data_IF_865366552137
#
_entry.id   IF_865366552137
#
_cell.length_a   1.000
_cell.length_b   1.000
_cell.length_c   1.000
_cell.angle_alpha   90.00
_cell.angle_beta   90.00
_cell.angle_gamma   90.00
#
_symmetry.space_group_name_H-M   'P 1'
#
loop_
_entity.id
_entity.type
_entity.pdbx_description
1 polymer ?
#
# COMPACT_ATOMS: atom_id res chain seq x y z
N UNK A 1 34.85 -52.25 -16.10
CA UNK A 1 35.06 -52.50 -14.49
C UNK A 1 35.18 -51.65 -13.62
N UNK A 2 35.58 -50.76 -13.90
CA UNK A 2 35.64 -49.12 -12.70
C UNK A 2 34.01 -48.73 -12.91
N UNK A 3 33.58 -48.26 -13.66
CA UNK A 3 32.03 -48.57 -14.25
C UNK A 3 31.03 -49.26 -13.62
N UNK A 4 30.63 -50.56 -13.68
CA UNK A 4 30.02 -51.71 -13.17
C UNK A 4 30.44 -51.62 -11.74
N UNK A 5 31.14 -51.68 -11.57
CA UNK A 5 31.61 -51.65 -9.72
C UNK A 5 30.71 -50.21 -9.10
N UNK A 6 30.84 -49.06 -9.58
CA UNK A 6 30.47 -48.05 -9.06
C UNK A 6 28.72 -48.03 -9.52
N UNK A 7 28.04 -48.70 -10.51
CA UNK A 7 26.91 -49.02 -10.62
C UNK A 7 26.31 -49.74 -9.32
N UNK A 8 27.17 -51.12 -9.39
CA UNK A 8 26.67 -52.04 -8.55
C UNK A 8 26.83 -51.76 -6.89
N UNK A 9 27.82 -50.40 -7.01
CA UNK A 9 27.62 -49.54 -5.32
C UNK A 9 26.54 -48.67 -5.29
N UNK A 10 25.93 -48.18 -6.13
CA UNK A 10 24.92 -47.22 -6.24
C UNK A 10 23.60 -48.08 -6.09
N UNK A 11 23.38 -49.19 -7.22
CA UNK A 11 22.33 -50.11 -6.75
C UNK A 11 22.19 -50.95 -6.10
N UNK A 12 23.04 -51.22 -5.20
CA UNK A 12 22.77 -51.90 -3.53
C UNK A 12 22.04 -50.85 -2.34
N UNK A 13 21.93 -51.80 -1.23
CA UNK A 13 21.20 -50.85 -0.23
C UNK A 13 22.52 -49.63 0.31
N UNK A 14 23.01 -49.54 -0.04
CA UNK A 14 24.31 -48.14 0.45
C UNK A 14 24.12 -46.86 -0.82
N UNK A 15 23.86 -47.33 -2.08
CA UNK A 15 23.42 -46.26 -3.30
C UNK A 15 21.96 -45.68 -2.50
N UNK A 16 20.90 -46.88 -2.25
CA UNK A 16 19.87 -46.31 -1.88
C UNK A 16 19.75 -45.86 -0.41
N UNK A 17 20.66 -46.23 0.47
CA UNK A 17 20.50 -44.84 1.74
C UNK A 17 21.12 -43.92 1.45
N UNK A 18 21.92 -43.52 0.40
CA UNK A 18 22.51 -42.16 0.44
C UNK A 18 21.88 -41.25 -0.66
N UNK A 19 20.81 -41.97 -1.07
CA UNK A 19 19.37 -41.31 -1.89
C UNK A 19 18.36 -40.88 -1.11
N UNK A 20 18.16 -41.79 -0.10
CA UNK A 20 17.17 -41.34 1.40
C UNK A 20 17.57 -40.50 1.42
N UNK A 21 19.41 -40.03 2.29
CA UNK A 21 19.84 -39.10 2.72
C UNK A 21 19.38 -38.01 2.09
N UNK A 22 19.93 -37.48 0.65
CA UNK A 22 19.75 -36.32 0.14
C UNK A 22 18.26 -36.45 -0.14
N UNK A 23 17.10 -37.30 -0.43
CA UNK A 23 15.80 -36.88 -0.32
C UNK A 23 15.65 -36.15 0.84
N UNK A 24 15.89 -36.97 2.24
CA UNK A 24 15.63 -36.31 3.63
C UNK A 24 16.09 -34.82 3.69
N UNK A 25 17.23 -34.77 3.02
CA UNK A 25 18.11 -33.50 3.48
C UNK A 25 17.12 -32.20 2.37
N UNK A 26 16.96 -32.70 1.35
CA UNK A 26 16.35 -31.49 0.48
C UNK A 26 15.30 -31.42 0.68
N UNK A 27 14.00 -32.66 1.90
CA UNK A 27 12.94 -32.26 2.70
C UNK A 27 12.76 -31.64 3.51
N UNK A 28 14.37 -31.93 4.13
CA UNK A 28 14.06 -30.86 5.46
C UNK A 28 14.95 -29.57 4.98
N UNK A 29 15.45 -29.00 4.19
CA UNK A 29 15.50 -27.60 3.87
C UNK A 29 14.43 -27.21 3.46
N UNK A 30 13.61 -27.99 2.66
CA UNK A 30 12.46 -27.29 2.01
C UNK A 30 11.50 -26.86 3.25
N UNK A 31 11.34 -27.82 4.12
CA UNK A 31 10.31 -27.84 5.37
C UNK A 31 10.60 -26.58 6.27
N UNK A 32 12.31 -26.31 6.65
CA UNK A 32 12.76 -25.42 7.33
C UNK A 32 12.70 -23.60 6.63
N UNK A 33 13.05 -23.84 5.38
CA UNK A 33 12.33 -22.81 4.40
C UNK A 33 10.96 -22.18 4.54
N UNK A 34 10.12 -23.58 4.72
CA UNK A 34 8.42 -22.99 4.80
C UNK A 34 8.94 -22.55 5.84
N UNK A 35 9.23 -22.82 7.31
CA UNK A 35 8.99 -22.71 8.39
C UNK A 35 9.04 -21.17 8.91
N UNK A 36 9.89 -20.56 8.01
CA UNK A 36 10.71 -19.15 7.67
C UNK A 36 9.49 -18.96 7.31
N UNK A 37 8.69 -18.88 6.07
CA UNK A 37 7.51 -18.57 5.53
C UNK A 37 6.44 -18.44 6.44
N UNK A 38 5.79 -19.35 6.80
CA UNK A 38 5.14 -19.61 7.73
C UNK A 38 4.84 -18.45 9.12
N UNK A 39 6.39 -18.76 9.51
CA UNK A 39 6.81 -17.60 10.50
C UNK A 39 6.55 -16.24 10.40
N UNK A 40 6.83 -15.69 9.56
CA UNK A 40 6.95 -14.13 8.80
C UNK A 40 5.02 -13.97 8.14
N UNK A 41 4.29 -14.85 7.83
CA UNK A 41 3.07 -15.23 7.52
C UNK A 41 2.31 -14.74 9.05
N UNK A 42 2.67 -15.62 9.93
CA UNK A 42 2.13 -15.40 11.23
C UNK A 42 2.01 -14.06 12.05
N UNK A 43 3.44 -13.56 11.95
CA UNK A 43 3.84 -12.54 12.39
C UNK A 43 2.89 -11.16 11.76
N UNK A 44 3.28 -10.99 10.58
CA UNK A 44 2.61 -10.35 9.25
C UNK A 44 1.05 -9.69 9.63
N UNK A 45 0.27 -11.23 10.05
CA UNK A 45 -1.20 -11.56 10.04
C UNK A 45 -1.45 -10.61 11.51
N UNK A 46 -0.33 -11.11 12.37
CA UNK A 46 -0.39 -10.53 14.14
C UNK A 46 -0.85 -9.31 13.90
N UNK A 47 0.38 -8.78 13.18
CA UNK A 47 0.75 -7.32 13.34
C UNK A 47 -0.26 -6.71 12.65
N UNK A 48 -1.20 -6.89 11.49
CA UNK A 48 -1.89 -6.32 10.57
C UNK A 48 -3.52 -6.68 11.29
N UNK A 49 -3.63 -8.05 12.24
CA UNK A 49 -4.78 -7.62 13.63
C UNK A 49 -4.64 -6.60 14.50
N UNK A 50 -3.49 -6.55 15.30
CA UNK A 50 -3.25 -5.68 16.05
C UNK A 50 -3.56 -3.91 15.55
N UNK A 51 -2.36 -3.83 14.36
CA UNK A 51 -2.82 -2.31 13.32
C UNK A 51 -4.27 -2.23 13.23
N UNK A 52 -5.49 -3.22 12.73
CA UNK A 52 -7.03 -2.97 12.50
C UNK A 52 -7.65 -2.58 13.89
N UNK A 53 -7.13 -3.33 15.43
CA UNK A 53 -7.99 -3.07 16.29
C UNK A 53 -7.50 -1.85 16.86
N UNK A 54 -6.06 -1.40 16.61
CA UNK A 54 -5.91 -0.31 17.27
C UNK A 54 -6.25 1.29 16.47
N UNK A 55 -6.31 0.82 15.25
CA UNK A 55 -7.24 1.94 14.19
C UNK A 55 -8.70 1.78 14.85
N UNK A 56 -9.39 0.73 14.76
CA UNK A 56 -10.83 0.95 15.47
C UNK A 56 -10.92 1.63 16.34
N UNK A 57 -10.14 1.29 17.43
CA UNK A 57 -10.38 1.96 19.34
C UNK A 57 -10.34 3.44 19.11
N UNK A 58 -9.14 4.05 18.19
CA UNK A 58 -8.17 5.13 17.80
C UNK A 58 -10.45 5.91 17.53
N UNK A 59 -10.44 5.25 16.00
CA UNK A 59 -11.76 5.45 15.56
C UNK A 59 -13.10 5.98 16.74
N UNK A 60 -13.20 4.81 17.32
CA UNK A 60 -13.91 4.72 18.17
C UNK A 60 -14.11 5.69 19.61
N UNK A 61 -13.46 6.08 19.94
CA UNK A 61 -12.84 6.96 20.64
C UNK A 61 -13.53 8.23 20.23
N UNK A 62 -13.04 8.49 19.30
CA UNK A 62 -13.31 10.02 18.32
C UNK A 62 -14.92 9.56 18.45
N UNK A 63 -15.52 9.14 17.82
CA UNK A 63 -16.95 8.68 17.42
C UNK A 63 -17.43 8.62 18.67
N UNK A 64 -17.33 8.28 20.13
CA UNK A 64 -17.58 8.67 21.73
C UNK A 64 -17.76 10.01 22.06
N UNK A 65 -16.56 10.78 21.52
CA UNK A 65 -16.06 11.90 21.82
C UNK A 65 -16.85 12.99 21.52
N UNK A 66 -17.36 12.79 19.77
CA UNK A 66 -18.03 13.79 18.75
C UNK A 66 -19.38 12.99 18.37
N UNK A 67 -20.31 12.54 19.35
CA UNK A 67 -21.24 11.82 18.90
C UNK A 67 -22.19 12.89 17.74
N UNK A 68 -22.38 14.24 17.65
CA UNK A 68 -23.03 14.49 16.86
C UNK A 68 -22.70 14.99 15.50
N UNK A 69 -21.35 14.02 14.94
CA UNK A 69 -20.79 14.52 13.72
C UNK A 69 -21.51 13.67 12.81
N UNK A 70 -22.26 14.13 11.71
CA UNK A 70 -22.06 13.56 10.89
C UNK A 70 -21.82 13.22 9.58
N UNK A 71 -21.23 11.97 10.20
CA UNK A 71 -20.38 11.72 9.47
C UNK A 71 -20.54 10.56 7.94
N UNK A 72 -21.74 10.46 7.72
CA UNK A 72 -22.44 10.15 6.40
C UNK A 72 -22.31 11.57 5.36
N UNK A 73 -22.56 12.72 5.85
CA UNK A 73 -22.30 13.75 5.22
C UNK A 73 -20.82 14.14 4.84
N UNK A 74 -20.30 13.39 5.57
CA UNK A 74 -18.54 13.90 5.28
C UNK A 74 -17.88 13.17 4.56
N UNK A 75 -17.98 11.76 4.59
CA UNK A 75 -17.79 10.75 3.78
C UNK A 75 -18.78 10.92 2.48
N UNK A 76 -19.25 11.75 2.26
CA UNK A 76 -20.21 11.81 0.77
C UNK A 76 -19.53 13.36 -0.08
N UNK A 77 -18.84 13.66 0.83
CA UNK A 77 -17.49 15.06 0.14
C UNK A 77 -16.89 14.11 -0.95
N UNK A 78 -16.88 15.08 -1.85
CA UNK A 78 -15.68 14.74 -3.06
C UNK A 78 -14.70 15.45 -2.13
N UNK A 79 -13.53 15.28 -3.27
CA UNK A 79 -12.09 15.78 -2.70
C UNK A 79 -11.60 17.35 -2.24
N UNK A 80 -12.01 17.68 -3.43
CA UNK A 80 -11.93 19.32 -3.27
C UNK A 80 -12.71 19.87 -2.49
N UNK A 81 -14.47 19.46 -2.56
CA UNK A 81 -15.03 19.72 -1.34
C UNK A 81 -14.66 20.27 0.24
N UNK A 82 -14.23 18.74 0.48
CA UNK A 82 -13.80 18.36 1.58
C UNK A 82 -12.02 19.49 2.08
N UNK A 83 -10.61 19.95 1.00
CA UNK A 83 -9.85 20.21 1.15
C UNK A 83 -10.63 21.44 1.03
N UNK A 84 -11.85 22.55 0.75
CA UNK A 84 -12.47 23.47 0.90
C UNK A 84 -12.64 23.56 2.53
N UNK A 85 -13.81 22.91 2.83
CA UNK A 85 -13.79 22.83 4.42
C UNK A 85 -12.82 22.90 5.35
N UNK A 86 -11.73 22.13 5.07
CA UNK A 86 -11.18 21.97 6.15
C UNK A 86 -9.92 23.13 5.90
N UNK A 87 -9.80 23.87 4.83
CA UNK A 87 -9.22 25.37 4.96
C UNK A 87 -9.87 26.65 5.76
N UNK A 88 -11.75 26.33 5.04
CA UNK A 88 -12.79 27.08 6.08
C UNK A 88 -12.54 26.83 7.25
N UNK A 89 -12.38 26.13 7.95
CA UNK A 89 -12.34 25.57 9.50
C UNK A 89 -13.50 24.84 9.72
N UNK A 90 -14.56 25.00 8.35
CA UNK A 90 -15.79 24.10 8.79
C UNK A 90 -15.57 22.31 9.36
N UNK A 91 -14.54 21.99 8.90
CA UNK A 91 -14.07 20.71 9.40
C UNK A 91 -13.13 20.61 10.03
N UNK A 92 -13.09 19.55 10.96
CA UNK A 92 -11.19 19.85 11.91
C UNK A 92 -10.37 18.50 10.99
N UNK A 93 -9.37 18.63 10.80
CA UNK A 93 -8.41 17.41 10.34
C UNK A 93 -8.36 16.21 11.16
N UNK A 94 -9.26 16.19 12.78
CA UNK A 94 -9.37 15.37 13.03
C UNK A 94 -11.06 14.40 13.01
N UNK A 95 -11.67 15.60 12.27
CA UNK A 95 -13.01 14.70 12.24
C UNK A 95 -12.75 14.28 10.79
N UNK A 96 -11.92 14.36 10.12
CA UNK A 96 -11.81 13.56 8.49
C UNK A 96 -10.96 12.52 8.86
N UNK A 97 -9.49 12.51 9.32
CA UNK A 97 -9.19 11.33 9.53
C UNK A 97 -9.76 10.47 10.81
N UNK A 98 -10.86 10.58 11.09
CA UNK A 98 -11.35 9.52 11.73
C UNK A 98 -12.09 8.88 11.64
N UNK A 99 -13.04 9.39 11.12
CA UNK A 99 -14.49 9.42 10.24
C UNK A 99 -13.50 8.14 9.16
N UNK A 100 -12.32 8.84 8.42
CA UNK A 100 -12.16 8.00 7.08
C UNK A 100 -11.48 6.87 8.38
N UNK A 101 -10.96 6.59 8.67
CA UNK A 101 -10.64 6.01 9.34
C UNK A 101 -11.25 4.54 9.99
N UNK A 102 -12.56 5.37 10.91
CA UNK A 102 -13.63 3.85 10.65
C UNK A 102 -14.58 4.03 9.73
N UNK A 103 -14.46 4.65 8.16
CA UNK A 103 -15.05 3.79 7.36
C UNK A 103 -14.17 3.20 6.67
N UNK A 104 -12.48 2.98 6.51
CA UNK A 104 -11.31 1.97 6.46
C UNK A 104 -11.55 0.85 7.23
N UNK A 105 -12.00 0.52 8.64
CA UNK A 105 -11.80 -0.61 9.03
C UNK A 105 -13.15 -0.76 9.25
N UNK A 106 -14.74 -0.58 8.51
CA UNK A 106 -15.47 -1.04 8.75
C UNK A 106 -15.19 -2.06 6.89
N UNK A 107 -14.99 -0.97 6.02
CA UNK A 107 -14.50 -1.65 4.47
C UNK A 107 -13.56 -2.87 4.96
N UNK A 108 -12.92 -2.80 5.26
CA UNK A 108 -11.84 -3.94 5.39
C UNK A 108 -12.30 -5.09 5.45
N UNK A 109 -13.30 -5.54 6.85
CA UNK A 109 -14.15 -6.47 7.25
C UNK A 109 -14.17 -7.23 6.00
N UNK A 110 -14.87 -6.67 4.91
CA UNK A 110 -15.80 -7.49 3.78
C UNK A 110 -14.02 -7.73 2.80
N UNK A 111 -13.55 -6.54 2.54
CA UNK A 111 -12.53 -6.27 1.31
C UNK A 111 -10.92 -6.97 1.79
N UNK A 112 -10.45 -7.32 2.80
CA UNK A 112 -9.64 -6.92 3.60
C UNK A 112 -8.03 -6.80 2.74
N UNK A 113 -8.35 -5.51 2.66
CA UNK A 113 -7.35 -3.99 1.43
C UNK A 113 -6.35 -3.83 2.29
N UNK A 114 -6.54 -3.78 3.87
CA UNK A 114 -5.84 -2.91 4.63
C UNK A 114 -4.89 -3.99 5.61
N UNK A 115 -2.96 -3.64 5.24
CA UNK A 115 -2.42 -4.52 5.64
C UNK A 115 -1.85 -3.51 7.09
N UNK A 116 -1.67 -2.15 7.21
CA UNK A 116 -0.97 -1.95 8.63
C UNK A 116 -1.69 -0.38 8.71
N UNK A 117 -1.87 0.14 9.42
CA UNK A 117 -2.30 1.12 10.53
C UNK A 117 -1.11 2.11 10.40
N UNK A 118 -0.59 3.48 10.42
CA UNK A 118 0.36 4.41 10.38
C UNK A 118 0.34 5.12 11.17
N UNK A 119 0.28 4.68 12.52
CA UNK A 119 -0.36 4.95 13.63
C UNK A 119 0.25 6.55 14.31
N UNK A 120 1.89 6.90 13.65
CA UNK A 120 1.95 8.08 13.92
C UNK A 120 1.68 9.27 12.73
N UNK A 121 0.59 8.86 11.92
CA UNK A 121 -0.88 9.72 11.12
C UNK A 121 -1.52 10.49 12.17
N UNK A 122 -1.41 10.78 13.62
CA UNK A 122 -2.14 11.43 14.72
C UNK A 122 -1.37 12.49 15.14
N UNK A 123 0.24 12.28 15.00
CA UNK A 123 1.19 13.62 14.93
C UNK A 123 1.53 13.84 14.21
N UNK A 124 0.94 13.36 12.48
CA UNK A 124 1.47 14.12 11.32
C UNK A 124 0.06 14.86 11.08
N UNK A 125 -1.09 14.59 12.01
CA UNK A 125 -2.32 15.53 11.46
C UNK A 125 -1.57 17.24 12.60
N UNK A 126 -1.21 16.91 14.15
CA UNK A 126 -0.94 18.10 14.45
C UNK A 126 0.16 18.65 13.97
N UNK A 127 1.10 18.42 13.51
CA UNK A 127 2.06 18.97 12.44
C UNK A 127 1.49 19.55 11.20
N UNK A 128 0.82 19.19 10.58
CA UNK A 128 0.28 19.27 9.13
C UNK A 128 0.13 21.03 8.85
N UNK A 129 1.32 20.90 7.61
CA UNK A 129 1.10 22.62 7.14
C UNK A 129 -0.32 22.95 6.74
N UNK A 130 -0.93 23.97 7.13
CA UNK A 130 -2.22 24.66 6.98
C UNK A 130 -2.30 24.72 5.91
N UNK A 131 -1.34 25.66 4.93
CA UNK A 131 -1.07 26.19 4.12
C UNK A 131 -0.91 25.20 2.73
N UNK A 132 -1.15 23.91 2.98
CA UNK A 132 -0.62 23.01 2.17
C UNK A 132 -1.71 22.65 1.34
N UNK A 133 -1.55 22.08 0.04
CA UNK A 133 -2.90 22.07 -0.80
C UNK A 133 -3.78 20.89 -0.59
N UNK A 134 -3.02 19.66 0.16
CA UNK A 134 -3.71 18.49 0.96
C UNK A 134 -3.94 18.84 2.86
N UNK A 135 -3.91 19.93 2.99
CA UNK A 135 -4.45 19.83 4.22
C UNK A 135 -5.35 19.14 5.19
N UNK A 136 -5.34 18.03 6.04
CA UNK A 136 -5.41 17.49 6.86
C UNK A 136 -6.65 16.69 5.89
N UNK A 137 -6.14 16.16 5.16
CA UNK A 137 -6.64 15.00 3.87
C UNK A 137 -6.09 13.45 4.37
N UNK A 138 -6.86 12.80 5.10
CA UNK A 138 -6.03 11.30 4.81
C UNK A 138 -5.93 10.78 3.51
N UNK A 139 -4.66 10.04 3.59
CA UNK A 139 -4.44 9.40 2.36
C UNK A 139 -3.71 8.28 2.63
N UNK A 140 -4.55 6.93 1.86
CA UNK A 140 -3.93 6.10 1.32
C UNK A 140 -2.76 5.34 0.90
N UNK A 141 -1.90 4.62 1.13
CA UNK A 141 -0.51 4.38 0.54
C UNK A 141 -0.62 2.89 -0.17
N UNK A 142 -0.19 2.20 -1.28
CA UNK A 142 0.18 1.00 -1.37
C UNK A 142 1.17 0.63 -0.78
N UNK A 143 0.85 -0.33 0.13
CA UNK A 143 2.25 -1.11 0.75
C UNK A 143 4.00 -0.43 0.18
N UNK A 144 4.29 -0.57 -1.17
CA UNK A 144 5.37 -0.64 -1.43
C UNK A 144 5.77 1.20 -1.06
N UNK A 145 5.03 2.11 -1.20
CA UNK A 145 5.44 3.13 -0.48
C UNK A 145 6.29 3.11 0.92
N UNK A 146 7.04 3.05 0.70
CA UNK A 146 8.08 3.20 2.29
C UNK A 146 7.34 4.12 2.60
N UNK A 147 7.29 3.88 4.07
CA UNK A 147 6.91 4.57 5.28
C UNK A 147 7.86 4.22 6.60
N UNK A 148 8.35 5.32 7.07
CA UNK A 148 9.69 4.98 8.06
C UNK A 148 8.59 4.20 9.52
N UNK A 149 9.24 3.48 9.87
CA UNK A 149 9.62 2.60 10.89
C UNK A 149 8.42 1.26 10.66
N UNK A 150 8.00 1.18 9.12
CA UNK A 150 6.62 -0.02 8.92
C UNK A 150 7.80 -0.77 7.48
N UNK A 151 7.05 -1.94 7.62
CA UNK A 151 7.83 -2.66 6.40
C UNK A 151 6.66 -2.52 5.01
N UNK A 152 7.57 -2.96 4.14
CA UNK A 152 6.89 -2.94 2.83
C UNK A 152 6.98 -3.84 2.19
N UNK A 153 6.34 -5.24 2.66
CA UNK A 153 6.72 -6.81 2.58
C UNK A 153 6.60 -7.23 0.70
N UNK A 154 5.80 -6.30 0.29
CA UNK A 154 5.12 -6.95 -0.97
C UNK A 154 4.89 -7.96 -1.27
N UNK A 155 4.38 -8.98 0.11
CA UNK A 155 3.47 -10.12 0.34
C UNK A 155 4.88 -11.40 0.28
N UNK A 156 6.21 -10.77 0.41
CA UNK A 156 7.38 -11.61 0.07
C UNK A 156 7.79 -11.81 1.35
N UNK A 157 8.27 -12.92 2.13
CA UNK A 157 8.18 -13.56 3.51
C UNK A 157 10.09 -12.82 4.02
N UNK A 158 10.71 -12.72 2.68
CA UNK A 158 12.20 -11.94 2.79
C UNK A 158 12.04 -10.88 3.65
N UNK A 159 10.53 -9.93 3.22
CA UNK A 159 10.61 -8.47 3.32
C UNK A 159 9.94 -8.05 4.89
N UNK A 160 9.57 -8.89 5.27
CA UNK A 160 8.72 -9.16 6.70
C UNK A 160 9.98 -8.88 7.72
N UNK A 161 9.34 -7.86 9.08
CA UNK A 161 10.44 -7.75 9.51
C UNK A 161 11.53 -6.58 9.27
N UNK A 162 11.32 -5.89 7.75
CA UNK A 162 12.42 -4.92 7.53
C UNK A 162 12.23 -3.70 7.55
N UNK A 163 11.73 -2.76 8.51
CA UNK A 163 10.68 -1.66 8.42
C UNK A 163 11.93 -0.80 7.67
N UNK A 164 11.48 0.10 7.02
CA UNK A 164 12.00 1.18 6.34
C UNK A 164 12.51 2.70 7.17
N UNK A 165 13.74 2.77 6.75
CA UNK A 165 14.66 3.86 7.87
C UNK A 165 13.76 5.53 7.51
N UNK A 166 13.00 5.53 6.38
CA UNK A 166 12.74 7.04 5.69
C UNK A 166 11.58 6.61 5.67
N UNK A 167 10.58 7.55 4.92
CA UNK A 167 9.73 7.85 4.55
C UNK A 167 10.00 8.06 2.54
N UNK A 168 9.13 7.68 1.84
CA UNK A 168 9.44 7.71 0.21
C UNK A 168 9.37 9.52 0.15
N UNK A 169 10.54 9.78 -1.07
CA UNK A 169 10.33 11.24 -1.42
C UNK A 169 8.36 11.95 -1.57
N UNK A 170 8.19 10.78 -1.88
CA UNK A 170 6.43 11.18 -2.42
C UNK A 170 5.77 11.42 -1.38
N UNK A 171 5.75 10.46 0.03
CA UNK A 171 5.85 10.77 0.90
C UNK A 171 5.98 12.01 1.82
N UNK A 172 7.23 11.90 2.15
CA UNK A 172 7.53 13.30 2.30
C UNK A 172 6.98 14.72 1.50
N UNK A 173 6.92 14.64 0.72
CA UNK A 173 6.10 15.63 0.09
C UNK A 173 4.66 15.56 0.06
N UNK A 174 3.93 14.77 0.06
CA UNK A 174 2.62 14.60 0.59
C UNK A 174 2.35 15.02 2.32
N UNK A 175 3.23 14.97 3.59
CA UNK A 175 3.43 15.12 4.48
C UNK A 175 3.40 16.66 4.40
N UNK A 176 4.89 17.46 3.73
CA UNK A 176 5.22 18.92 3.39
C UNK A 176 4.00 19.75 2.59
N UNK A 177 2.82 19.10 2.08
CA UNK A 177 1.63 19.36 1.63
C UNK A 177 -0.30 19.56 2.22
N UNK A 178 0.34 18.84 3.56
CA UNK A 178 0.09 19.11 4.84
C UNK A 178 -1.32 17.56 5.14
N UNK A 179 -0.96 16.43 3.56
CA UNK A 179 -1.75 15.50 3.62
C UNK A 179 -1.31 14.26 5.17
N UNK A 180 -2.40 13.64 5.23
CA UNK A 180 -2.08 12.62 6.44
C UNK A 180 -2.28 11.24 5.90
N UNK A 181 -1.00 10.80 5.58
CA UNK A 181 -1.10 9.13 5.19
C UNK A 181 -1.21 8.53 6.42
N UNK A 182 -2.37 7.30 6.51
CA UNK A 182 -2.95 6.24 7.71
C UNK A 182 -3.02 5.17 7.28
N UNK A 183 -3.02 4.47 6.18
CA UNK A 183 -2.82 2.81 6.01
C UNK A 183 -1.53 2.77 5.05
N UNK A 184 -1.55 1.28 5.18
CA UNK A 184 -0.91 0.69 3.93
C UNK A 184 -1.97 -0.09 3.18
N UNK A 185 -2.09 -0.23 2.11
CA UNK A 185 -2.92 -1.29 1.44
C UNK A 185 -2.22 -2.32 0.50
N UNK A 186 -3.11 -3.11 0.77
CA UNK A 186 -2.62 -4.89 0.09
C UNK A 186 -2.23 -4.92 -1.61
N UNK A 187 -1.39 -5.81 -1.83
CA UNK A 187 -0.93 -6.11 -2.85
C UNK A 187 -0.51 -7.63 -3.39
N UNK A 188 -1.09 -7.75 -4.51
CA UNK A 188 -0.39 -9.31 -4.70
C UNK A 188 0.88 -9.79 -4.63
N UNK A 189 1.33 -10.78 -4.24
CA UNK A 189 2.85 -10.88 -3.99
C UNK A 189 3.71 -10.41 -4.91
N UNK A 190 5.10 -10.08 -4.82
CA UNK A 190 5.56 -9.39 -5.75
C UNK A 190 5.32 -8.45 -6.57
N UNK A 191 4.40 -7.87 -6.75
CA UNK A 191 3.44 -6.79 -7.35
C UNK A 191 3.22 -7.12 -8.88
N UNK A 192 4.09 -8.14 -9.45
CA UNK A 192 4.03 -8.42 -10.83
C UNK A 192 2.84 -9.56 -10.91
N UNK A 193 1.28 -9.00 -10.65
CA UNK A 193 0.45 -9.65 -10.74
C UNK A 193 -1.58 -8.53 -10.97
N UNK A 194 -2.13 -8.70 -11.85
CA UNK A 194 -3.26 -7.84 -11.80
C UNK A 194 -4.34 -8.35 -11.31
N UNK A 195 -4.14 -9.50 -10.23
CA UNK A 195 -5.11 -9.73 -8.80
C UNK A 195 -3.89 -9.16 -7.46
N UNK A 196 -5.17 -9.66 -6.52
CA UNK A 196 -4.26 -8.92 -5.27
C UNK A 196 -4.40 -10.17 -4.09
N UNK A 197 -3.77 -11.14 -3.80
CA UNK A 197 -3.50 -11.72 -2.93
C UNK A 197 -1.93 -12.06 -2.93
N UNK A 198 -1.65 -12.43 -1.45
CA UNK A 198 -0.05 -12.98 -1.13
C UNK A 198 -0.44 -13.73 0.23
N UNK A 199 1.00 -14.58 0.22
CA UNK A 199 0.94 -15.66 1.69
C UNK A 199 0.79 -14.95 3.14
N UNK A 200 1.24 -13.87 3.26
CA UNK A 200 1.06 -12.52 4.36
C UNK A 200 -0.42 -12.51 4.49
N UNK A 201 -0.71 -11.18 3.80
CA UNK A 201 -2.34 -10.78 4.12
C UNK A 201 -3.35 -11.61 3.68
N UNK A 202 -3.63 -12.55 2.74
CA UNK A 202 -4.35 -12.56 2.46
C UNK A 202 -4.35 -12.57 0.99
N UNK A 203 -5.96 -12.87 0.78
CA UNK A 203 -6.71 -12.26 -0.82
C UNK A 203 -7.66 -10.90 -0.45
N UNK A 204 -7.07 -10.04 -1.08
CA UNK A 204 -7.94 -8.70 -1.00
C UNK A 204 -9.31 -8.99 -2.22
N UNK A 205 -10.47 -8.41 -1.88
CA UNK A 205 -11.59 -8.63 -2.55
C UNK A 205 -12.16 -7.74 -3.24
N UNK A 206 -13.05 -7.82 -4.60
CA UNK A 206 -13.48 -6.37 -5.09
C UNK A 206 -15.28 -5.89 -3.94
N UNK A 207 -14.92 -4.81 -3.72
CA UNK A 207 -16.22 -4.21 -2.73
C UNK A 207 -17.62 -4.34 -3.35
N UNK A 208 -17.51 -4.47 -4.76
CA UNK A 208 -18.56 -4.65 -5.40
C UNK A 208 -19.20 -5.80 -5.97
N UNK A 209 -18.23 -6.99 -5.91
CA UNK A 209 -18.83 -8.27 -5.37
C UNK A 209 -17.38 -9.10 -5.14
N UNK A 210 -17.91 -9.41 -4.23
CA UNK A 210 -16.56 -10.73 -2.98
C UNK A 210 -16.14 -11.49 -4.19
N UNK A 211 -16.77 -12.48 -5.42
CA UNK A 211 -16.34 -13.13 -5.78
C UNK A 211 -15.24 -12.45 -6.84
N UNK A 212 -15.27 -11.49 -7.25
CA UNK A 212 -14.12 -10.92 -8.19
C UNK A 212 -13.03 -10.15 -7.47
N UNK A 213 -12.04 -10.12 -8.36
CA UNK A 213 -10.97 -9.82 -8.17
C UNK A 213 -10.54 -7.71 -7.78
N UNK A 214 -10.15 -7.55 -7.14
CA UNK A 214 -10.35 -6.15 -7.27
C UNK A 214 -9.57 -5.64 -8.51
N UNK A 215 -9.00 -6.44 -9.05
CA UNK A 215 -7.49 -5.94 -9.98
C UNK A 215 -6.18 -5.80 -9.02
N UNK A 216 -5.30 -5.62 -9.85
CA UNK A 216 -3.74 -5.46 -9.32
C UNK A 216 -3.13 -4.53 -10.33
N UNK A 217 -1.83 -4.41 -10.21
CA UNK A 217 -1.21 -4.66 -8.21
C UNK A 217 -1.45 -3.72 -7.00
N UNK A 218 -2.04 -2.59 -7.37
CA UNK A 218 -2.14 -1.53 -6.53
C UNK A 218 -4.12 -1.88 -6.04
N UNK A 219 -4.24 -3.15 -5.96
CA UNK A 219 -5.48 -4.09 -5.26
C UNK A 219 -6.24 -3.76 -4.07
N UNK A 220 -5.34 -3.40 -3.24
CA UNK A 220 -6.08 -2.79 -1.68
C UNK A 220 -6.24 -0.93 -2.00
N UNK A 221 -5.72 -0.75 -2.58
CA UNK A 221 -5.92 1.25 -3.17
C UNK A 221 -7.60 0.85 -3.90
N UNK A 222 -7.94 0.20 -4.71
CA UNK A 222 -9.00 0.36 -5.48
C UNK A 222 -10.26 -0.48 -4.64
N UNK A 223 -9.86 -1.68 -3.64
CA UNK A 223 -11.29 -1.63 -3.04
C UNK A 223 -11.47 -0.61 -1.74
N UNK A 224 -10.13 -0.26 -1.16
CA UNK A 224 -10.29 0.59 -0.34
C UNK A 224 -11.11 2.13 -0.99
N UNK A 225 -10.71 2.76 -1.89
CA UNK A 225 -11.12 3.69 -2.34
C UNK A 225 -12.81 3.56 -2.71
N UNK A 226 -12.53 1.89 -4.09
CA UNK A 226 -14.24 2.26 -4.10
C UNK A 226 -15.44 1.76 -3.60
N UNK A 227 -14.70 1.50 -1.56
CA UNK A 227 -15.56 1.36 -1.10
C UNK A 227 -16.33 2.55 0.04
N UNK A 228 -15.29 3.71 -0.28
CA UNK A 228 -15.30 4.98 0.26
C UNK A 228 -14.43 4.83 1.32
N UNK A 229 -13.47 4.04 1.76
CA UNK A 229 -12.58 4.34 2.53
C UNK A 229 -11.44 5.25 2.75
N UNK A 230 -11.92 5.43 1.62
CA UNK A 230 -10.41 6.72 1.16
C UNK A 230 -11.02 7.30 0.01
N UNK A 231 -10.28 8.65 -0.02
CA UNK A 231 -10.79 9.64 -0.99
C UNK A 231 -9.64 9.58 -2.22
N UNK A 232 -8.42 9.96 -1.44
CA UNK A 232 -7.00 9.60 -2.50
C UNK A 232 -6.35 8.94 -1.81
N UNK A 233 -5.47 8.42 -3.04
CA UNK A 233 -4.64 7.23 -2.68
C UNK A 233 -3.54 7.36 -3.60
N UNK A 234 -2.22 6.84 -3.56
CA UNK A 234 -0.99 6.29 -4.56
C UNK A 234 -0.89 5.09 -4.36
N UNK A 235 -0.51 4.90 -5.90
CA UNK A 235 -0.30 3.27 -6.55
C UNK A 235 0.66 3.41 -7.75
N UNK A 236 1.05 2.42 -7.98
CA UNK A 236 2.28 2.29 -8.85
C UNK A 236 1.90 1.43 -10.41
N UNK A 237 2.65 1.98 -11.01
CA UNK A 237 1.93 1.21 -12.40
C UNK A 237 3.45 1.56 -13.30
N UNK A 238 3.29 -0.24 -14.16
CA UNK A 238 4.81 -0.57 -15.29
C UNK A 238 3.79 -0.89 -16.12
N UNK A 239 2.81 -1.84 -15.81
CA UNK A 239 1.78 -2.35 -16.91
C UNK A 239 0.41 -2.47 -16.14
N UNK A 240 0.25 -1.49 -15.75
CA UNK A 240 -1.43 -1.18 -15.64
C UNK A 240 -1.82 -1.50 -14.03
N UNK A 241 -0.60 -1.35 -13.15
CA UNK A 241 -1.17 -2.20 -11.65
C UNK A 241 -1.89 -0.55 -11.04
N UNK A 242 -2.55 0.47 -11.43
CA UNK A 242 -2.87 1.69 -11.24
C UNK A 242 -4.56 1.71 -12.13
N UNK A 243 -4.14 1.22 -13.14
CA UNK A 243 -5.23 1.21 -14.22
C UNK A 243 -6.76 0.22 -14.29
N UNK A 244 -6.00 -1.05 -13.65
CA UNK A 244 -7.17 -2.28 -13.66
C UNK A 244 -7.33 -2.19 -12.30
N UNK A 245 -7.00 -1.71 -10.99
CA UNK A 245 -7.79 -2.02 -10.13
C UNK A 245 -8.90 -0.53 -10.11
N UNK A 246 -8.36 0.74 -10.32
CA UNK A 246 -9.22 2.02 -10.60
C UNK A 246 -10.79 1.27 -11.81
N UNK A 247 -10.09 0.47 -12.78
CA UNK A 247 -11.63 -0.12 -13.65
C UNK A 247 -12.23 -0.84 -12.95
N UNK A 248 -11.47 -1.74 -11.83
CA UNK A 248 -12.42 -3.16 -11.55
C UNK A 248 -12.88 -2.69 -10.39
N UNK A 249 -12.76 -1.75 -9.46
CA UNK A 249 -13.58 -1.15 -8.58
C UNK A 249 -14.15 0.14 -9.19
N UNK A 250 -13.97 0.60 -10.39
CA UNK A 250 -14.87 2.14 -11.09
C UNK A 250 -14.88 2.87 -9.77
N UNK A 251 -13.52 3.35 -10.02
CA UNK A 251 -12.85 4.85 -9.23
C UNK A 251 -11.91 5.02 -10.60
N UNK A 252 -11.28 6.66 -10.24
CA UNK A 252 -10.57 6.97 -11.25
C UNK A 252 -8.70 6.94 -10.85
N UNK A 253 -7.87 6.51 -11.96
CA UNK A 253 -6.90 6.50 -11.71
C UNK A 253 -6.04 6.82 -12.96
N UNK A 254 -4.54 7.53 -12.54
CA UNK A 254 -3.73 8.29 -13.72
C UNK A 254 -2.83 7.68 -13.20
N UNK A 255 -1.76 7.18 -14.63
CA UNK A 255 -0.39 6.81 -14.52
C UNK A 255 0.24 7.69 -15.43
N UNK A 256 1.21 8.63 -14.85
CA UNK A 256 2.07 9.41 -15.54
C UNK A 256 3.24 9.30 -16.30
N UNK A 257 3.80 10.06 -17.51
CA UNK A 257 5.39 9.66 -17.61
C UNK A 257 5.63 8.87 -16.17
N UNK A 258 6.99 8.29 -16.61
CA UNK A 258 7.59 7.16 -15.64
C UNK A 258 8.53 8.27 -14.81
N UNK A 259 9.05 9.22 -15.52
CA UNK A 259 9.91 10.52 -14.56
C UNK A 259 9.27 11.39 -13.93
N UNK A 260 7.47 12.17 -13.76
CA UNK A 260 6.93 12.88 -13.91
C UNK A 260 7.28 12.79 -12.36
N UNK A 261 6.51 11.74 -11.48
CA UNK A 261 7.24 11.81 -10.12
C UNK A 261 8.27 11.07 -9.54
N UNK A 262 8.43 11.51 -8.84
CA UNK A 262 10.05 10.72 -7.87
C UNK A 262 9.62 8.96 -7.63
N UNK A 263 10.51 8.50 -7.85
CA UNK A 263 10.63 7.12 -7.39
C UNK A 263 11.41 6.49 -6.14
N UNK A 264 12.09 8.06 -5.56
CA UNK A 264 13.27 7.54 -4.56
C UNK A 264 12.06 6.61 -3.50
N UNK A 265 12.76 5.45 -2.91
CA UNK A 265 12.47 5.10 -1.72
C UNK A 265 10.77 3.98 -1.61
N UNK A 266 10.53 4.11 -3.09
CA UNK A 266 9.64 3.05 -3.33
C UNK A 266 10.53 1.69 -3.16
N UNK A 267 9.72 0.64 -2.61
CA UNK A 267 10.36 -0.73 -2.69
C UNK A 267 10.14 -1.30 -4.42
N UNK A 268 11.02 -2.31 -4.52
CA UNK A 268 10.52 -3.06 -5.13
C UNK A 268 11.19 -4.20 -5.60
N UNK A 269 11.15 -5.44 -6.01
CA UNK A 269 11.07 -6.80 -6.49
C UNK A 269 12.93 -7.02 -7.25
N UNK A 270 12.83 -6.04 -8.37
CA UNK A 270 13.79 -5.93 -9.56
C UNK A 270 13.90 -4.49 -9.68
N UNK A 271 15.07 -4.21 -9.63
CA UNK A 271 16.21 -2.89 -9.58
C UNK A 271 16.81 -2.63 -10.76
N UNK A 272 17.22 -1.69 -11.42
CA UNK A 272 17.94 -1.35 -12.78
C UNK A 272 17.07 -1.79 -14.04
N UNK A 273 16.25 -2.13 -14.14
CA UNK A 273 15.32 -2.08 -15.33
C UNK A 273 14.81 -0.95 -15.61
N UNK A 274 15.08 -0.37 -16.91
CA UNK A 274 14.82 1.03 -17.72
C UNK A 274 13.85 0.82 -18.94
N UNK A 275 14.31 -0.27 -19.31
CA UNK A 275 13.42 -0.60 -20.59
C UNK A 275 11.57 -0.10 -20.37
N UNK A 276 11.35 -0.92 -20.02
CA UNK A 276 9.33 0.06 -19.32
C UNK A 276 9.63 0.52 -18.18
N UNK A 277 9.12 2.06 -17.94
CA UNK A 277 9.13 2.30 -16.45
C UNK A 277 8.46 2.43 -16.03
N UNK A 278 8.66 2.15 -14.83
CA UNK A 278 7.52 2.34 -13.56
C UNK A 278 6.89 3.92 -13.47
N UNK A 279 5.83 4.29 -13.57
CA UNK A 279 5.65 5.16 -13.09
C UNK A 279 4.63 5.23 -11.27
N UNK A 280 4.70 6.07 -10.72
CA UNK A 280 3.32 6.41 -9.42
C UNK A 280 2.68 7.50 -9.98
N UNK A 281 1.06 7.08 -9.77
CA UNK A 281 0.20 8.33 -9.76
C UNK A 281 -1.00 8.16 -8.56
N UNK A 282 -1.66 9.16 -8.78
CA UNK A 282 -3.06 8.86 -7.78
C UNK A 282 -3.81 8.09 -8.31
N UNK A 283 -4.80 7.61 -7.44
CA UNK A 283 -6.26 7.08 -7.36
C UNK A 283 -6.84 7.53 -6.58
N UNK A 284 -8.65 8.06 -7.29
CA UNK A 284 -9.20 8.91 -6.29
C UNK A 284 -10.84 8.30 -6.99
N UNK A 285 -11.89 9.09 -6.18
CA UNK A 285 -12.91 8.81 -6.77
C UNK A 285 -13.41 9.44 -7.92
N UNK A 286 -12.88 10.61 -8.52
CA UNK A 286 -12.83 11.59 -9.27
C UNK A 286 -11.99 12.88 -10.23
N UNK A 287 -11.65 12.53 -11.35
CA UNK A 287 -10.54 13.19 -11.82
C UNK A 287 -10.18 14.67 -11.45
N UNK A 288 -11.23 15.08 -11.03
CA UNK A 288 -10.88 16.75 -9.76
C UNK A 288 -9.35 16.07 -8.96
N UNK A 289 -10.10 14.95 -8.05
CA UNK A 289 -9.22 14.91 -7.36
C UNK A 289 -7.47 14.19 -7.61
N UNK A 290 -7.75 13.61 -8.92
CA UNK A 290 -6.16 13.00 -9.28
C UNK A 290 -5.46 14.27 -9.71
N UNK A 291 -6.12 15.85 -10.46
CA UNK A 291 -5.61 17.22 -10.81
C UNK A 291 -5.26 17.39 -9.26
N UNK A 292 -5.47 17.37 -8.40
CA UNK A 292 -5.44 17.79 -6.95
C UNK A 292 -4.64 17.86 -6.77
N UNK A 293 -4.34 15.90 -6.51
CA UNK A 293 -3.55 15.45 -5.87
C UNK A 293 -1.84 15.42 -6.69
N UNK A 294 -2.37 15.93 -7.99
CA UNK A 294 -1.05 16.01 -8.92
C UNK A 294 -0.58 17.00 -8.82
N UNK A 295 -1.39 18.12 -8.72
CA UNK A 295 -0.62 19.45 -8.77
C UNK A 295 -0.45 19.92 -7.10
N UNK A 296 -0.43 19.30 -5.94
CA UNK A 296 0.27 19.35 -4.84
C UNK A 296 1.80 18.56 -4.67
N UNK A 297 1.82 17.61 -5.40
CA UNK A 297 2.89 16.92 -5.75
C UNK A 297 4.20 17.37 -6.57
N UNK A 298 3.30 18.03 -7.82
CA UNK A 298 4.47 18.92 -8.57
C UNK A 298 4.77 20.25 -8.01
N UNK A 299 5.46 20.36 -6.54
CA UNK A 299 5.85 21.91 -6.29
C UNK A 299 7.33 21.57 -6.04
N UNK A 300 7.87 22.77 -5.54
CA UNK A 300 9.12 22.45 -5.52
C UNK A 300 10.28 21.61 -4.24
N UNK A 301 9.62 20.74 -2.89
CA UNK A 301 9.78 20.27 -2.49
C UNK A 301 10.00 18.91 -3.04
N UNK A 302 8.79 18.34 -3.97
CA UNK A 302 9.36 17.35 -4.65
C UNK A 302 10.69 17.61 -5.48
N UNK A 303 10.95 18.55 -6.28
CA UNK A 303 11.86 18.78 -7.19
C UNK A 303 13.05 19.16 -6.60
N UNK A 304 13.16 19.70 -5.22
CA UNK A 304 14.23 19.77 -4.56
C UNK A 304 14.96 18.74 -3.59
N UNK A 305 13.68 17.54 -3.29
CA UNK A 305 14.14 16.01 -2.54
C UNK A 305 14.29 15.28 -3.77
N UNK A 306 13.93 15.43 -4.85
CA UNK A 306 14.87 14.51 -5.85
C UNK A 306 14.91 15.30 -7.30
N UNK A 307 15.98 16.07 -7.22
CA UNK A 307 16.71 16.48 -8.62
C UNK A 307 16.64 15.96 -10.34
N UNK A 308 16.19 14.30 -9.67
CA UNK A 308 16.47 13.74 -10.88
C UNK A 308 15.34 13.85 -11.45
N UNK A 309 13.94 13.94 -10.88
CA UNK A 309 13.09 14.75 -11.81
C UNK A 309 12.87 16.06 -12.47
N UNK A 310 12.29 15.76 -13.62
CA UNK A 310 12.34 17.64 -14.55
C UNK A 310 11.48 18.55 -13.22
N UNK A 311 11.51 19.81 -13.26
CA UNK A 311 10.87 20.27 -12.68
C UNK A 311 9.89 20.91 -13.35
N UNK A 312 8.99 19.99 -14.02
CA UNK A 312 7.82 20.46 -14.72
C UNK A 312 6.45 20.77 -13.54
N UNK A 313 5.79 22.17 -13.14
CA UNK A 313 5.07 22.89 -12.30
C UNK A 313 3.85 22.03 -13.17
N UNK A 314 2.62 21.47 -12.21
CA UNK A 314 1.24 21.32 -12.87
C UNK A 314 1.35 22.81 -13.95
N UNK A 315 0.39 22.43 -14.98
CA UNK A 315 0.04 23.66 -15.66
C UNK A 315 -1.53 23.36 -15.81
N UNK A 316 -2.01 24.90 -15.26
CA UNK A 316 -3.19 25.06 -14.69
C UNK A 316 -4.43 25.32 -16.05
N UNK A 317 -3.73 26.22 -17.14
CA UNK A 317 -4.15 26.52 -18.60
C UNK A 317 -4.45 25.08 -19.58
#
# INVERSE_FOLDING_TARGET
>A
MVLEELWAALSGASGAALACCFVAAAVALRWSGRGRARGAAARARQRQKAALESMDKAAQRFRLQNPDLDSKALLALTLPQLVQKLHNGELSPQAALFTYMGKAWEVNKETNCVTNYLADCETQLSQAPKQGLLYGVPVSLKECFSYKGQDSTLGLSVNEGVPAEYDSVVVQVLKLQGAVPFVHTNVPQSMFSYDCSNPLFGKTTNPRDPSKSPGGSSGGEGALIGAGGSLLGLGTDIGGSIRFPSSFCGICGLKPTGNRLSKIGLKGCVYGQLAVQLSVGPMARDVESLALCLRALLCEDMFRLDPTVPPLPFREE
#
